data_IF_743785556178
#
_entry.id   IF_743785556178
#
_cell.length_a   1.000
_cell.length_b   1.000
_cell.length_c   1.000
_cell.angle_alpha   90.00
_cell.angle_beta   90.00
_cell.angle_gamma   90.00
#
_symmetry.space_group_name_H-M   'P 1'
#
loop_
_entity.id
_entity.type
_entity.pdbx_description
1 polymer ?
#
# COMPACT_ATOMS: atom_id res chain seq x y z
N UNK A 1 -35.04 -6.12 -10.67
CA UNK A 1 -33.63 -6.48 -10.88
C UNK A 1 -33.17 -5.39 -9.99
N UNK A 2 -32.22 -5.81 -8.93
CA UNK A 2 -31.72 -4.62 -7.94
C UNK A 2 -30.20 -4.47 -8.38
N UNK A 3 -29.95 -3.09 -8.63
CA UNK A 3 -28.83 -2.86 -9.13
C UNK A 3 -28.23 -2.47 -7.73
N UNK A 4 -27.07 -3.54 -7.35
CA UNK A 4 -26.40 -2.94 -6.75
C UNK A 4 -24.68 -2.05 -6.62
N UNK A 5 -25.32 -1.54 -6.41
CA UNK A 5 -24.01 -0.29 -6.92
C UNK A 5 -23.21 -0.48 -5.84
N UNK A 6 -21.63 -0.46 -6.30
CA UNK A 6 -20.58 -0.64 -5.24
C UNK A 6 -20.10 0.50 -4.45
N UNK A 7 -20.46 0.38 -3.63
CA UNK A 7 -20.03 1.68 -2.72
C UNK A 7 -17.86 1.86 -3.05
N UNK A 8 -18.23 3.02 -3.44
CA UNK A 8 -16.72 4.03 -4.14
C UNK A 8 -16.25 4.16 -2.84
N UNK A 9 -16.39 5.10 -1.65
CA UNK A 9 -16.14 5.54 -0.67
C UNK A 9 -15.01 5.12 -0.21
N UNK A 10 -14.48 3.40 0.12
CA UNK A 10 -13.10 2.71 0.41
C UNK A 10 -12.26 2.32 -1.11
N UNK A 11 -12.61 2.89 -2.04
CA UNK A 11 -12.06 2.67 -3.23
C UNK A 11 -10.73 3.29 -3.46
N UNK A 12 -9.57 2.92 -3.50
CA UNK A 12 -8.32 3.67 -4.28
C UNK A 12 -8.86 4.24 -5.13
N UNK A 13 -8.44 5.42 -5.91
CA UNK A 13 -8.18 5.60 -7.41
C UNK A 13 -8.06 4.71 -8.38
N UNK A 14 -7.11 4.13 -7.95
CA UNK A 14 -6.61 2.97 -9.43
C UNK A 14 -7.85 2.08 -9.53
N UNK A 15 -8.49 1.70 -8.27
CA UNK A 15 -9.71 0.69 -8.12
C UNK A 15 -10.95 1.19 -8.92
N UNK A 16 -11.16 2.79 -8.48
CA UNK A 16 -12.37 3.42 -8.98
C UNK A 16 -12.12 2.90 -10.96
N UNK A 17 -10.92 3.80 -11.08
CA UNK A 17 -10.56 3.96 -12.78
C UNK A 17 -10.77 2.61 -13.42
N UNK A 18 -10.28 1.43 -12.71
CA UNK A 18 -10.62 0.17 -13.33
C UNK A 18 -12.05 -0.15 -13.34
N UNK A 19 -12.82 0.16 -12.26
CA UNK A 19 -14.67 0.12 -12.17
C UNK A 19 -14.78 0.61 -13.70
N UNK A 20 -14.51 1.63 -13.48
CA UNK A 20 -15.21 2.66 -14.74
C UNK A 20 -14.84 1.97 -16.02
N UNK A 21 -13.45 1.76 -16.36
CA UNK A 21 -12.90 0.70 -17.32
C UNK A 21 -13.90 -0.52 -17.59
N UNK A 22 -13.69 -1.65 -16.31
CA UNK A 22 -14.55 -2.36 -16.92
C UNK A 22 -16.07 -2.36 -17.37
N UNK A 23 -16.91 -1.17 -16.44
CA UNK A 23 -18.13 -1.00 -16.67
C UNK A 23 -18.35 -0.64 -18.01
N UNK A 24 -16.93 0.19 -18.60
CA UNK A 24 -17.56 0.53 -20.27
C UNK A 24 -17.17 -0.52 -21.31
N UNK A 25 -16.40 -1.32 -20.70
CA UNK A 25 -16.27 -2.61 -22.14
C UNK A 25 -16.93 -3.28 -22.05
N UNK A 26 -17.53 -4.14 -20.53
CA UNK A 26 -18.24 -5.15 -20.80
C UNK A 26 -19.82 -4.93 -20.47
N UNK A 27 -20.23 -3.36 -20.23
CA UNK A 27 -21.40 -3.33 -19.79
C UNK A 27 -21.13 -3.26 -18.11
N UNK A 28 -22.32 -2.59 -17.43
CA UNK A 28 -22.33 -1.88 -16.15
C UNK A 28 -22.29 -3.64 -15.23
N UNK A 29 -23.21 -4.50 -15.45
CA UNK A 29 -23.95 -5.96 -14.70
C UNK A 29 -22.56 -6.73 -14.74
N UNK A 30 -21.86 -6.71 -15.70
CA UNK A 30 -20.83 -7.80 -16.02
C UNK A 30 -19.49 -7.10 -15.72
N UNK A 31 -19.48 -5.55 -15.78
CA UNK A 31 -18.16 -5.20 -15.46
C UNK A 31 -18.34 -4.99 -13.67
N UNK A 32 -19.27 -4.96 -12.91
CA UNK A 32 -19.13 -4.66 -11.48
C UNK A 32 -19.00 -5.98 -10.80
N UNK A 33 -19.96 -7.18 -11.32
CA UNK A 33 -18.89 -8.75 -11.05
C UNK A 33 -17.79 -8.72 -10.94
N UNK A 34 -17.27 -8.45 -12.48
CA UNK A 34 -15.98 -9.26 -12.74
C UNK A 34 -14.80 -8.31 -12.05
N UNK A 35 -15.15 -6.78 -11.54
CA UNK A 35 -14.56 -6.55 -10.50
C UNK A 35 -14.92 -7.09 -9.29
N UNK A 36 -15.61 -7.11 -8.53
CA UNK A 36 -15.54 -7.68 -7.55
C UNK A 36 -14.60 -9.10 -7.09
N UNK A 37 -14.73 -9.68 -8.28
CA UNK A 37 -14.49 -11.03 -8.40
C UNK A 37 -12.82 -10.87 -8.06
N UNK A 38 -12.60 -9.98 -8.78
CA UNK A 38 -10.42 -9.64 -9.07
C UNK A 38 -10.26 -8.59 -7.76
N UNK A 39 -11.12 -8.23 -7.36
CA UNK A 39 -10.87 -7.43 -6.28
C UNK A 39 -11.06 -8.26 -4.99
N UNK A 40 -11.91 -9.54 -4.68
CA UNK A 40 -11.49 -10.52 -3.92
C UNK A 40 -10.49 -11.25 -4.07
N UNK A 41 -9.99 -11.24 -5.53
CA UNK A 41 -8.66 -12.06 -5.61
C UNK A 41 -7.33 -11.50 -5.29
N UNK A 42 -7.86 -10.00 -5.17
CA UNK A 42 -6.60 -9.54 -4.87
C UNK A 42 -6.25 -10.07 -3.28
N UNK A 43 -5.60 -11.10 -3.22
CA UNK A 43 -5.12 -11.88 -1.68
C UNK A 43 -4.56 -9.96 -1.09
N UNK A 44 -4.66 -9.76 -0.22
CA UNK A 44 -3.76 -8.75 0.92
C UNK A 44 -2.09 -9.11 0.88
N UNK A 45 -1.11 -8.60 0.20
CA UNK A 45 0.28 -8.38 -0.13
C UNK A 45 0.43 -9.25 1.59
N UNK A 46 0.66 -9.94 2.02
CA UNK A 46 0.67 -10.79 3.15
C UNK A 46 1.94 -9.60 3.74
N UNK A 47 1.97 -8.68 4.77
CA UNK A 47 2.81 -7.64 5.49
C UNK A 47 4.08 -7.87 5.59
N UNK A 48 5.35 -7.58 4.85
CA UNK A 48 7.05 -8.71 4.93
C UNK A 48 6.73 -8.32 6.60
N UNK A 49 6.57 -9.61 7.73
CA UNK A 49 6.60 -9.56 9.09
C UNK A 49 7.66 -8.56 9.46
N UNK A 50 8.86 -8.73 8.58
CA UNK A 50 10.34 -7.99 9.04
C UNK A 50 9.76 -6.38 9.07
N UNK A 51 9.06 -5.82 7.91
CA UNK A 51 8.77 -4.67 7.65
C UNK A 51 7.75 -4.22 9.01
N UNK A 52 6.75 -4.93 9.69
CA UNK A 52 6.21 -4.85 10.47
C UNK A 52 6.60 -4.61 11.33
N UNK A 53 8.14 -5.78 12.22
CA UNK A 53 8.47 -6.11 12.89
C UNK A 53 9.37 -4.65 13.49
N UNK A 54 10.30 -4.00 11.78
CA UNK A 54 10.54 -2.83 12.63
C UNK A 54 9.49 -1.84 12.60
N UNK A 55 8.76 -1.46 11.82
CA UNK A 55 7.80 -0.45 12.20
C UNK A 55 7.65 -0.10 13.23
N UNK A 56 7.12 -1.48 14.14
CA UNK A 56 6.31 -1.54 15.30
C UNK A 56 7.90 -1.05 16.45
N UNK A 57 8.87 -1.54 16.00
CA UNK A 57 9.96 -1.48 16.82
C UNK A 57 10.47 0.03 17.03
N UNK A 58 10.20 0.81 15.74
CA UNK A 58 11.10 2.05 15.76
C UNK A 58 9.94 3.08 16.15
N UNK A 59 8.63 3.02 15.93
CA UNK A 59 7.67 3.75 16.04
C UNK A 59 7.62 4.56 17.48
N UNK A 60 7.53 4.05 18.31
CA UNK A 60 7.62 4.86 19.72
C UNK A 60 9.30 5.60 20.11
N UNK A 61 10.32 4.97 19.33
CA UNK A 61 11.08 5.98 19.61
C UNK A 61 11.06 7.38 18.70
N UNK A 62 10.35 7.17 17.49
CA UNK A 62 9.59 8.17 16.58
C UNK A 62 8.73 9.24 17.38
N UNK A 63 7.93 8.56 18.00
CA UNK A 63 6.51 9.06 18.76
C UNK A 63 7.67 9.97 19.85
N UNK A 64 8.78 9.42 20.90
CA UNK A 64 8.85 9.96 21.78
C UNK A 64 10.47 11.24 21.72
N UNK A 65 10.56 11.11 20.49
CA UNK A 65 11.42 11.98 19.65
C UNK A 65 12.60 12.05 19.54
N UNK A 66 13.20 10.25 20.36
CA UNK A 66 14.80 10.12 19.90
C UNK A 66 15.32 9.66 18.76
N UNK A 67 14.10 9.42 17.44
CA UNK A 67 14.22 8.95 16.83
C UNK A 67 13.95 9.91 15.50
N UNK A 68 14.80 11.05 14.89
CA UNK A 68 14.25 11.51 13.77
C UNK A 68 14.65 11.03 12.56
N UNK A 69 13.68 10.88 11.59
CA UNK A 69 13.89 10.16 10.21
C UNK A 69 13.97 11.47 9.29
N UNK A 70 15.08 12.04 8.75
CA UNK A 70 14.75 12.77 7.77
C UNK A 70 14.21 12.70 6.26
N UNK A 71 13.48 13.62 5.64
CA UNK A 71 12.91 13.67 4.46
C UNK A 71 13.90 12.97 3.03
N UNK A 72 13.29 11.84 2.35
CA UNK A 72 14.11 10.80 2.25
C UNK A 72 14.64 9.87 2.77
N UNK A 73 14.58 9.42 3.93
CA UNK A 73 15.14 8.29 4.53
C UNK A 73 16.60 8.39 4.91
N UNK A 74 17.02 7.61 4.70
CA UNK A 74 17.92 6.44 5.35
C UNK A 74 18.99 5.43 4.05
N UNK A 75 20.08 6.07 3.15
CA UNK A 75 20.95 4.59 2.78
C UNK A 75 21.56 3.51 3.82
N UNK A 76 21.32 2.56 3.74
CA UNK A 76 21.70 1.38 4.15
C UNK A 76 22.78 0.94 3.39
N UNK A 77 23.90 1.03 3.81
CA UNK A 77 25.28 -0.05 2.93
C UNK A 77 25.92 -0.90 3.85
N UNK A 78 26.74 -2.00 3.58
CA UNK A 78 27.40 -2.39 4.15
C UNK A 78 28.91 -2.02 3.87
N UNK A 79 29.71 -2.21 4.61
CA UNK A 79 30.93 -1.76 4.81
C UNK A 79 31.78 -2.64 5.21
N UNK A 80 33.13 -2.56 5.40
CA UNK A 80 33.72 -4.02 5.81
C UNK A 80 33.99 -4.05 7.17
N UNK A 81 33.06 -5.25 7.81
CA UNK A 81 33.11 -5.62 9.02
C UNK A 81 31.88 -4.34 9.51
N UNK A 82 30.97 -3.68 9.09
CA UNK A 82 30.15 -2.54 9.61
C UNK A 82 29.14 -2.27 9.43
N UNK A 83 27.92 -1.84 9.53
CA UNK A 83 27.13 -1.35 8.61
C UNK A 83 26.85 0.42 8.75
N UNK A 84 26.66 0.91 7.64
CA UNK A 84 27.16 2.46 7.20
C UNK A 84 25.53 3.11 6.99
N UNK A 85 25.25 4.36 7.97
CA UNK A 85 24.09 4.59 7.46
C UNK A 85 24.25 5.92 7.45
N UNK A 86 23.60 6.84 6.15
CA UNK A 86 23.85 7.92 5.66
C UNK A 86 22.83 8.49 5.03
N UNK A 87 22.27 9.94 5.68
CA UNK A 87 20.71 10.58 5.40
C UNK A 87 20.76 10.64 3.55
N UNK A 88 19.58 9.78 3.35
CA UNK A 88 19.54 9.72 1.71
C UNK A 88 18.94 10.78 1.18
N UNK A 89 18.96 12.56 1.49
CA UNK A 89 18.59 13.51 1.12
C UNK A 89 19.86 14.71 1.31
N UNK A 90 20.90 14.41 1.79
CA UNK A 90 21.66 15.06 1.82
C UNK A 90 23.02 15.28 0.35
#
# INVERSE_FOLDING_TARGET
>A
MSSHSIDQSNLTKGQVRKLNALCKSVGHEIGERAFVEWLSSQTEEEGDSGAETIANTLWPLVQDGSLKIPRGGYRVRRGRGRIIVEPAGS
#
